data_IF_542218955981
#
_entry.id   IF_542218955981
#
_cell.length_a   1.000
_cell.length_b   1.000
_cell.length_c   1.000
_cell.angle_alpha   90.00
_cell.angle_beta   90.00
_cell.angle_gamma   90.00
#
_symmetry.space_group_name_H-M   'P 1'
#
loop_
_entity.id
_entity.type
_entity.pdbx_description
1 polymer ?
#
# COMPACT_ATOMS: atom_id res chain seq x y z
N UNK A 1 -11.41 -12.34 7.28
CA UNK A 1 -10.68 -11.03 8.11
C UNK A 1 -11.77 -10.35 7.48
N UNK A 2 -11.03 -10.08 6.25
CA UNK A 2 -12.67 -9.08 5.24
C UNK A 2 -13.97 -9.07 5.21
N UNK A 3 -14.48 -10.60 5.15
CA UNK A 3 -16.07 -10.46 5.45
C UNK A 3 -16.57 -9.92 7.19
N UNK A 4 -15.72 -9.71 7.88
CA UNK A 4 -16.23 -9.06 9.37
C UNK A 4 -16.18 -7.50 8.69
N UNK A 5 -15.09 -7.12 7.97
CA UNK A 5 -14.94 -5.90 8.35
C UNK A 5 -16.12 -5.50 6.88
N UNK A 6 -16.29 -6.12 6.05
CA UNK A 6 -17.52 -5.22 4.58
C UNK A 6 -19.09 -5.49 5.57
N UNK A 7 -19.32 -6.04 6.70
CA UNK A 7 -20.34 -5.77 7.62
C UNK A 7 -20.34 -4.19 8.62
N UNK A 8 -19.16 -3.71 9.03
CA UNK A 8 -19.10 -2.91 9.63
C UNK A 8 -18.19 -1.63 9.51
N UNK A 9 -17.50 -1.39 7.68
CA UNK A 9 -17.30 -0.53 7.00
C UNK A 9 -18.16 0.67 6.35
N UNK A 10 -17.97 1.88 6.00
CA UNK A 10 -18.98 2.29 5.21
C UNK A 10 -18.76 2.07 3.57
N UNK A 11 -20.00 1.86 2.80
CA UNK A 11 -20.14 1.42 1.52
C UNK A 11 -19.25 0.59 1.05
N UNK A 12 -19.20 -0.53 1.35
CA UNK A 12 -17.82 -1.74 1.39
C UNK A 12 -17.84 -1.89 -0.64
N UNK A 13 -16.77 -1.96 -1.38
CA UNK A 13 -16.55 -2.12 -2.47
C UNK A 13 -15.52 -3.31 -2.27
N UNK A 14 -15.88 -4.77 -2.78
CA UNK A 14 -15.19 -5.84 -2.50
C UNK A 14 -15.19 -6.47 -3.96
N UNK A 15 -14.10 -6.49 -4.28
CA UNK A 15 -13.62 -6.75 -5.51
C UNK A 15 -11.73 -8.11 -5.61
N UNK A 16 -12.29 -9.41 -5.96
CA UNK A 16 -10.83 -9.72 -6.25
C UNK A 16 -10.23 -9.07 -7.96
N UNK A 17 -11.15 -8.92 -8.46
CA UNK A 17 -10.76 -7.93 -10.15
C UNK A 17 -11.71 -7.03 -10.31
N UNK A 18 -11.27 -5.56 -10.76
CA UNK A 18 -11.89 -4.31 -11.18
C UNK A 18 -11.26 -3.75 -12.55
N UNK A 19 -12.01 -3.34 -13.15
CA UNK A 19 -11.53 -2.30 -13.57
C UNK A 19 -11.21 -0.91 -13.62
N UNK A 20 -9.93 0.08 -13.50
CA UNK A 20 -9.44 1.09 -13.12
C UNK A 20 -10.32 1.75 -13.14
N UNK A 21 -11.15 2.94 -14.50
CA UNK A 21 -12.16 3.40 -14.51
C UNK A 21 -13.42 3.47 -13.79
N UNK A 22 -13.93 2.19 -13.26
CA UNK A 22 -14.99 1.66 -12.54
C UNK A 22 -14.42 2.18 -11.12
N UNK A 23 -13.15 2.47 -10.70
CA UNK A 23 -12.94 2.51 -9.23
C UNK A 23 -12.75 4.08 -8.79
N UNK A 24 -12.08 5.13 -9.89
CA UNK A 24 -11.80 6.02 -9.70
C UNK A 24 -13.12 6.98 -9.91
N UNK A 25 -13.92 6.45 -10.99
CA UNK A 25 -15.07 6.94 -11.27
C UNK A 25 -16.27 6.83 -9.49
N UNK A 26 -15.97 5.48 -9.57
CA UNK A 26 -17.15 5.54 -7.99
C UNK A 26 -16.59 6.01 -6.70
N UNK A 27 -15.08 6.73 -6.12
CA UNK A 27 -14.84 7.35 -5.38
C UNK A 27 -14.71 8.72 -6.04
N UNK A 28 -14.47 8.97 -6.70
CA UNK A 28 -14.92 10.46 -7.36
C UNK A 28 -16.39 10.85 -7.29
N UNK A 29 -17.52 9.89 -7.68
CA UNK A 29 -18.93 10.23 -6.93
C UNK A 29 -19.06 10.45 -5.81
N UNK A 30 -18.89 9.02 -4.72
CA UNK A 30 -19.10 9.16 -3.11
C UNK A 30 -18.60 10.74 -2.73
N UNK A 31 -17.87 11.67 -2.98
CA UNK A 31 -17.42 13.34 -3.02
C UNK A 31 -16.63 12.56 -1.38
N UNK A 32 -16.89 13.32 -0.22
CA UNK A 32 -16.47 13.43 1.01
C UNK A 32 -16.77 12.36 1.58
N UNK A 33 -17.61 11.51 1.48
CA UNK A 33 -17.65 9.99 1.90
C UNK A 33 -17.60 8.74 1.10
N UNK A 34 -16.11 8.86 0.72
CA UNK A 34 -15.60 7.70 0.25
C UNK A 34 -15.88 6.17 0.63
N UNK A 35 -16.19 5.30 -0.30
CA UNK A 35 -16.48 3.96 0.03
C UNK A 35 -15.23 3.41 0.51
N UNK A 36 -15.38 2.38 1.27
CA UNK A 36 -14.16 1.23 1.42
C UNK A 36 -13.59 0.49 0.76
N UNK A 37 -12.70 0.07 -0.12
CA UNK A 37 -12.12 -0.11 -0.85
C UNK A 37 -11.67 -1.85 -0.39
N UNK A 38 -12.40 -3.43 -0.88
CA UNK A 38 -11.60 -4.06 -0.18
C UNK A 38 -11.13 -4.87 -1.59
N UNK A 39 -10.07 -5.27 -1.48
CA UNK A 39 -9.26 -6.13 -2.41
C UNK A 39 -9.00 -7.39 -1.78
N UNK A 40 -9.61 -8.33 -1.92
CA UNK A 40 -9.36 -9.71 -1.85
C UNK A 40 -8.15 -10.45 -3.03
N UNK A 41 -7.25 -11.16 -2.44
CA UNK A 41 -6.44 -11.83 -3.67
C UNK A 41 -5.49 -10.95 -4.06
N UNK A 42 -5.11 -9.74 -3.66
CA UNK A 42 -4.04 -8.96 -3.98
C UNK A 42 -2.38 -9.41 -4.99
N UNK A 43 -2.28 -10.87 -4.71
CA UNK A 43 -1.43 -11.24 -4.62
C UNK A 43 -1.58 -12.25 -6.19
N UNK A 44 -2.52 -12.07 -6.88
CA UNK A 44 -2.92 -12.43 -7.79
C UNK A 44 -2.68 -11.35 -9.28
N UNK A 45 -2.85 -9.86 -8.56
CA UNK A 45 -2.96 -8.97 -8.86
C UNK A 45 -1.66 -8.10 -9.33
N UNK A 46 -0.77 -8.26 -7.90
CA UNK A 46 0.74 -7.85 -7.95
C UNK A 46 1.80 -9.12 -7.63
N UNK A 47 1.70 -10.09 -8.17
CA UNK A 47 2.63 -10.89 -7.63
C UNK A 47 3.70 -10.71 -8.73
N UNK A 48 4.89 -11.30 -8.35
CA UNK A 48 6.66 -10.79 -8.70
C UNK A 48 6.98 -11.13 -10.18
N UNK A 49 5.71 -11.29 -11.35
CA UNK A 49 5.93 -11.11 -12.58
C UNK A 49 5.57 -9.75 -12.85
N UNK A 50 5.96 -9.53 -14.12
CA UNK A 50 6.44 -8.39 -14.95
C UNK A 50 5.14 -7.39 -14.61
N UNK A 51 4.86 -6.66 -13.92
CA UNK A 51 3.86 -5.31 -14.10
C UNK A 51 2.90 -4.79 -15.12
N UNK A 52 1.81 -5.11 -14.64
CA UNK A 52 0.71 -5.00 -16.11
C UNK A 52 0.59 -3.55 -15.73
N UNK A 53 -0.16 -2.62 -17.00
CA UNK A 53 -0.66 -1.61 -17.35
C UNK A 53 -1.48 -1.13 -15.99
N UNK A 54 -1.98 -2.31 -16.06
CA UNK A 54 -3.67 -2.16 -15.08
C UNK A 54 -3.68 -2.48 -13.23
N UNK A 55 -2.28 -3.16 -13.42
CA UNK A 55 -1.67 -3.45 -11.98
C UNK A 55 -0.85 -2.25 -11.16
N UNK A 56 0.01 -1.42 -12.65
CA UNK A 56 0.23 0.04 -11.67
C UNK A 56 -0.58 0.63 -12.12
N UNK A 57 -1.45 0.71 -12.43
CA UNK A 57 -2.79 1.86 -12.69
C UNK A 57 -3.48 1.83 -11.38
N UNK A 58 -3.85 0.60 -10.68
CA UNK A 58 -4.30 0.61 -9.54
C UNK A 58 -3.69 0.49 -8.30
N UNK A 59 -1.72 -0.01 -8.36
CA UNK A 59 -1.04 0.53 -7.57
C UNK A 59 -1.06 1.96 -7.26
N UNK A 60 -1.22 2.86 -8.48
CA UNK A 60 -1.40 4.65 -8.52
C UNK A 60 -2.71 5.03 -7.66
N UNK A 61 -3.94 4.75 -8.23
CA UNK A 61 -5.21 4.61 -7.24
C UNK A 61 -4.60 4.36 -5.58
N UNK A 62 -4.61 3.33 -5.62
CA UNK A 62 -4.14 3.05 -3.77
C UNK A 62 -3.02 4.22 -3.39
N UNK A 63 -2.12 4.30 -3.92
CA UNK A 63 -0.89 5.27 -3.41
C UNK A 63 -1.29 6.52 -3.53
N UNK A 64 -1.93 7.35 -4.20
CA UNK A 64 -2.55 8.49 -4.42
C UNK A 64 -4.20 8.95 -3.15
N UNK A 65 -4.27 7.52 -3.18
CA UNK A 65 -5.53 7.48 -2.26
C UNK A 65 -5.11 7.34 -1.00
N UNK A 66 -4.08 7.52 0.01
CA UNK A 66 -3.73 7.05 0.95
C UNK A 66 -4.12 8.47 1.54
N UNK A 67 -3.88 10.21 0.99
CA UNK A 67 -4.14 11.20 1.81
C UNK A 67 -5.57 11.61 1.00
N UNK A 68 -5.96 13.03 1.70
CA UNK A 68 -7.16 13.55 0.92
C UNK A 68 -6.26 14.84 0.16
N UNK A 69 -6.59 15.46 -0.76
CA UNK A 69 -6.28 16.69 -1.59
C UNK A 69 -5.37 16.32 -2.38
N UNK A 70 -4.98 14.85 -2.98
CA UNK A 70 -4.30 14.13 -4.22
C UNK A 70 -5.54 14.50 -4.92
N UNK A 71 -4.73 14.33 -6.40
CA UNK A 71 -6.00 13.37 -7.57
C UNK A 71 -5.56 12.64 -8.51
N UNK A 72 -5.98 12.01 -9.80
CA UNK A 72 -5.62 10.80 -10.78
C UNK A 72 -5.93 11.27 -11.77
N UNK A 73 -5.07 11.85 -12.73
CA UNK A 73 -5.32 12.48 -13.67
C UNK A 73 -5.36 11.55 -14.95
N UNK A 74 -7.02 11.63 -15.51
CA UNK A 74 -6.65 11.07 -17.04
C UNK A 74 -7.04 11.76 -17.97
N UNK A 75 -6.97 11.00 -18.90
CA UNK A 75 -7.36 11.67 -20.37
C UNK A 75 -8.70 11.06 -21.00
N UNK A 76 -9.86 11.62 -21.13
CA UNK A 76 -11.23 11.32 -21.45
C UNK A 76 -11.09 11.42 -22.75
N UNK A 77 -11.51 10.10 -23.41
CA UNK A 77 -11.59 10.23 -24.74
C UNK A 77 -13.06 10.64 -25.16
N UNK A 78 -14.05 10.52 -25.98
CA UNK A 78 -12.98 11.15 -27.31
C UNK A 78 -12.33 12.46 -27.57
N UNK A 79 -12.69 13.01 -27.14
CA UNK A 79 -12.23 14.73 -26.58
C UNK A 79 -10.64 15.24 -26.13
N UNK A 80 -10.17 13.84 -26.13
CA UNK A 80 -8.88 14.44 -25.00
C UNK A 80 -8.98 15.32 -23.88
N UNK A 81 -9.94 15.26 -23.26
CA UNK A 81 -10.04 15.98 -22.25
C UNK A 81 -9.57 15.74 -20.77
N UNK A 82 -8.11 16.44 -20.46
CA UNK A 82 -7.71 16.36 -18.59
C UNK A 82 -8.59 16.46 -18.21
N UNK A 83 -8.54 15.16 -17.19
CA UNK A 83 -9.81 15.00 -15.90
C UNK A 83 -9.14 14.53 -15.08
N UNK A 84 -9.62 15.56 -13.79
CA UNK A 84 -8.73 15.06 -12.26
C UNK A 84 -9.67 14.35 -11.84
N UNK A 85 -10.04 12.92 -10.84
CA UNK A 85 -10.32 12.85 -10.23
C UNK A 85 -9.70 12.58 -8.61
N UNK A 86 -10.62 13.18 -7.72
CA UNK A 86 -10.61 12.99 -5.81
C UNK A 86 -10.53 10.88 -6.34
N UNK A 87 -9.42 10.56 -5.00
CA UNK A 87 -9.46 8.41 -5.57
C UNK A 87 -9.01 8.54 -3.62
N UNK A 88 -9.09 9.61 -3.22
CA UNK A 88 -8.54 8.92 -1.59
C UNK A 88 -10.00 8.16 -0.98
N UNK A 89 -9.54 7.27 -0.75
CA UNK A 89 -10.26 5.99 0.54
C UNK A 89 -9.79 5.47 0.89
N UNK A 90 -10.04 4.50 2.35
CA UNK A 90 -9.87 3.61 2.99
C UNK A 90 -9.90 2.32 2.17
N UNK A 91 -8.65 1.73 2.42
CA UNK A 91 -8.23 0.06 1.69
C UNK A 91 -7.89 -1.41 2.38
N UNK A 92 -8.77 -1.84 2.42
CA UNK A 92 -8.36 -3.10 3.37
C UNK A 92 -8.10 -4.59 1.61
N UNK A 93 -7.03 -4.75 2.30
CA UNK A 93 -5.94 -5.23 1.20
C UNK A 93 -5.96 -6.73 2.00
N UNK A 94 -6.46 -8.22 1.42
CA UNK A 94 -5.68 -8.95 1.45
C UNK A 94 -4.79 -9.73 0.52
N UNK A 95 -3.68 -10.62 0.84
CA UNK A 95 -2.29 -11.20 -0.12
C UNK A 95 -2.16 -12.27 0.77
N UNK A 96 -1.91 -12.91 -0.29
CA UNK A 96 -0.89 -13.91 0.19
C UNK A 96 0.58 -13.74 0.04
N UNK A 97 1.69 -13.58 0.87
CA UNK A 97 2.96 -13.01 0.95
C UNK A 97 2.79 -11.05 0.90
N UNK A 98 4.43 -10.19 0.65
CA UNK A 98 4.18 -9.17 0.44
C UNK A 98 3.78 -8.63 -1.10
N UNK A 99 3.16 -7.58 -0.40
CA UNK A 99 2.76 -6.49 -1.63
C UNK A 99 4.36 -5.37 -2.10
N UNK A 100 3.79 -4.79 -2.97
CA UNK A 100 4.66 -3.84 -3.52
C UNK A 100 4.86 -2.41 -1.87
N UNK A 101 6.13 -2.45 -2.09
CA UNK A 101 6.71 -1.70 -0.57
C UNK A 101 5.83 -0.65 -1.17
N UNK A 102 5.66 0.46 -2.31
CA UNK A 102 5.00 1.73 -1.90
C UNK A 102 3.27 1.45 -1.55
N UNK A 103 2.70 0.20 -1.35
CA UNK A 103 1.79 0.05 -0.93
C UNK A 103 1.89 -0.48 1.04
N UNK A 104 3.16 -1.69 0.95
CA UNK A 104 2.96 -1.33 2.31
C UNK A 104 4.05 -0.13 3.45
N UNK A 105 3.94 0.35 2.87
CA UNK A 105 4.84 1.69 3.35
C UNK A 105 3.62 2.68 4.14
N UNK A 106 2.10 2.25 3.10
CA UNK A 106 1.26 3.28 3.41
C UNK A 106 0.09 2.28 3.88
N UNK A 107 0.03 0.94 4.54
CA UNK A 107 -0.59 0.18 5.29
C UNK A 107 -0.11 -0.56 6.47
N UNK A 108 -1.07 -0.81 7.31
CA UNK A 108 -0.89 -1.24 9.15
C UNK A 108 -0.77 -2.94 8.51
N UNK A 109 0.20 -3.28 8.56
CA UNK A 109 0.53 -4.91 7.82
C UNK A 109 -0.09 -5.48 8.88
N UNK A 110 -1.22 -6.79 8.43
CA UNK A 110 -1.55 -7.52 10.17
C UNK A 110 -1.08 -9.09 9.36
N UNK A 111 -0.43 -9.51 10.00
CA UNK A 111 0.46 -10.72 9.84
C UNK A 111 -0.52 -12.23 10.22
N UNK A 112 -1.28 -12.35 9.08
CA UNK A 112 -2.15 -13.65 9.53
C UNK A 112 -1.51 -14.89 9.38
N UNK A 113 -1.67 -16.09 10.91
CA UNK A 113 -1.20 -17.10 11.34
C UNK A 113 -2.41 -17.99 10.59
N UNK A 114 -1.49 -19.08 9.93
CA UNK A 114 -2.21 -20.22 9.72
C UNK A 114 -2.70 -21.06 10.89
N UNK A 115 -3.74 -21.23 11.29
CA UNK A 115 -4.37 -22.36 12.18
C UNK A 115 -3.89 -23.27 12.71
N UNK A 116 -3.66 -23.56 14.02
CA UNK A 116 -3.31 -24.71 13.98
C UNK A 116 -4.12 -26.12 14.34
N UNK A 117 -3.79 -27.28 14.27
CA UNK A 117 -4.88 -27.92 14.71
C UNK A 117 -5.35 -28.57 15.85
N UNK A 118 -4.57 -27.63 17.12
CA UNK A 118 -5.08 -27.40 18.48
C UNK A 118 -6.21 -26.52 18.84
N UNK A 119 -6.12 -25.56 17.99
CA UNK A 119 -6.71 -24.49 18.14
C UNK A 119 -8.23 -24.36 17.91
N UNK A 120 -9.07 -24.58 18.44
CA UNK A 120 -10.99 -24.23 18.55
C UNK A 120 -11.05 -23.24 17.81
N UNK A 121 -11.82 -23.13 17.02
CA UNK A 121 -11.92 -21.63 16.28
C UNK A 121 -13.45 -21.50 15.91
N UNK A 122 -14.46 -21.12 16.66
CA UNK A 122 -15.91 -21.53 15.92
C UNK A 122 -16.18 -20.70 14.17
N UNK A 123 -16.77 -21.26 13.74
CA UNK A 123 -16.59 -21.09 12.29
C UNK A 123 -17.58 -19.37 12.03
N UNK A 124 -17.32 -18.58 11.74
CA UNK A 124 -17.97 -17.48 11.15
C UNK A 124 -18.51 -17.70 10.47
N UNK A 125 -20.10 -17.12 10.24
CA UNK A 125 -20.97 -17.21 9.16
C UNK A 125 -21.63 -16.14 8.92
N UNK A 126 -21.76 -15.34 7.81
CA UNK A 126 -21.98 -13.80 7.20
C UNK A 126 -23.54 -13.62 8.20
N UNK A 127 -24.20 -15.00 7.44
CA UNK A 127 -25.84 -15.14 7.93
C UNK A 127 -25.95 -14.91 9.13
N UNK A 128 -25.07 -15.06 9.96
CA UNK A 128 -25.81 -15.80 11.28
C UNK A 128 -24.84 -14.11 12.30
N UNK A 129 -23.94 -13.73 11.81
CA UNK A 129 -23.37 -12.71 12.44
C UNK A 129 -24.27 -11.05 11.93
N UNK A 130 -24.92 -11.21 10.70
CA UNK A 130 -25.23 -10.13 9.89
C UNK A 130 -26.15 -8.93 10.73
N UNK A 131 -27.32 -9.61 11.90
CA UNK A 131 -27.68 -8.18 12.35
C UNK A 131 -27.07 -7.81 13.56
N UNK A 132 -26.40 -8.68 14.36
CA UNK A 132 -25.12 -8.33 15.27
C UNK A 132 -24.43 -7.60 15.13
N UNK A 133 -23.62 -7.85 14.11
CA UNK A 133 -22.81 -6.65 13.13
C UNK A 133 -23.48 -5.48 12.82
N UNK A 134 -24.48 -5.31 12.40
CA UNK A 134 -25.24 -4.21 11.63
C UNK A 134 -25.51 -3.61 13.33
N UNK A 135 -25.82 -4.45 14.35
CA UNK A 135 -26.23 -3.24 15.49
C UNK A 135 -25.15 -2.81 16.06
N UNK A 136 -23.92 -3.19 15.71
CA UNK A 136 -22.70 -2.77 15.94
C UNK A 136 -21.76 -1.95 15.10
N UNK A 137 -22.17 -1.51 13.90
CA UNK A 137 -21.85 -0.43 13.10
C UNK A 137 -22.67 0.44 13.07
N UNK A 138 -24.27 0.53 13.21
CA UNK A 138 -24.95 1.68 13.79
C UNK A 138 -23.92 1.93 15.10
N UNK A 139 -24.10 1.43 15.54
CA UNK A 139 -23.78 2.06 17.19
C UNK A 139 -22.32 2.82 17.23
N UNK A 140 -21.48 2.11 16.28
CA UNK A 140 -19.78 2.87 16.36
C UNK A 140 -20.34 4.15 15.33
N UNK A 141 -21.32 3.96 13.99
CA UNK A 141 -21.45 5.17 13.46
C UNK A 141 -21.97 6.82 14.02
N UNK A 142 -22.86 5.94 14.65
CA UNK A 142 -23.57 7.24 15.54
C UNK A 142 -22.62 7.96 16.56
N UNK A 143 -21.81 6.93 17.41
CA UNK A 143 -20.59 7.31 18.09
C UNK A 143 -19.46 8.20 18.00
N UNK A 144 -19.33 7.79 16.24
CA UNK A 144 -18.27 8.27 16.25
C UNK A 144 -18.46 9.97 15.09
N UNK A 145 -20.08 9.93 14.35
CA UNK A 145 -20.47 10.71 14.36
C UNK A 145 -20.47 12.30 15.07
N UNK A 146 -21.48 11.86 16.35
CA UNK A 146 -21.50 12.47 18.21
C UNK A 146 -20.38 12.85 18.37
N UNK A 147 -19.15 12.40 18.00
CA UNK A 147 -17.91 13.06 18.69
C UNK A 147 -16.82 13.29 17.32
N UNK A 148 -17.22 13.77 15.57
CA UNK A 148 -16.51 13.80 15.23
C UNK A 148 -15.42 14.92 14.91
N UNK A 149 -15.97 16.32 15.18
CA UNK A 149 -14.94 17.44 15.51
C UNK A 149 -14.42 17.32 16.86
N UNK A 150 -14.64 16.49 17.98
CA UNK A 150 -13.71 15.97 19.25
C UNK A 150 -12.56 14.97 18.22
N UNK A 151 -12.51 13.96 17.76
CA UNK A 151 -12.03 13.37 17.24
C UNK A 151 -10.70 14.22 16.35
N UNK A 152 -11.34 14.86 15.27
CA UNK A 152 -10.57 16.06 14.23
C UNK A 152 -9.97 16.83 14.96
N UNK A 153 -10.07 17.49 15.97
CA UNK A 153 -9.25 18.37 17.08
C UNK A 153 -8.11 17.80 18.02
N UNK A 154 -8.48 16.30 17.92
CA UNK A 154 -7.44 15.46 18.68
C UNK A 154 -5.80 15.53 18.23
N UNK A 155 -4.62 15.83 18.35
CA UNK A 155 -3.60 15.88 17.87
C UNK A 155 -2.93 15.13 18.96
N UNK A 156 -2.98 13.51 18.96
CA UNK A 156 -2.17 12.25 20.26
C UNK A 156 -0.58 12.63 19.54
N UNK A 157 0.08 12.79 20.88
CA UNK A 157 1.26 11.86 20.61
C UNK A 157 1.61 10.15 20.38
N UNK A 158 2.62 10.25 19.42
CA UNK A 158 2.67 9.06 18.68
C UNK A 158 4.24 8.56 19.04
N UNK A 159 4.68 7.16 19.02
CA UNK A 159 5.28 6.71 19.73
C UNK A 159 5.72 6.22 17.86
N UNK A 160 5.65 6.67 17.06
CA UNK A 160 6.42 6.21 15.55
C UNK A 160 6.28 7.68 14.50
N UNK A 161 6.91 7.16 13.66
CA UNK A 161 7.46 9.00 13.16
C UNK A 161 6.72 8.07 11.69
N UNK A 162 7.03 9.54 10.23
CA UNK A 162 6.89 9.45 9.15
C UNK A 162 5.36 8.71 8.55
N UNK A 163 5.19 7.87 7.61
CA UNK A 163 4.18 7.13 7.09
C UNK A 163 3.25 6.65 8.62
N UNK A 164 4.28 5.35 9.39
CA UNK A 164 3.75 4.85 10.03
C UNK A 164 3.02 6.24 11.47
N UNK A 165 3.54 7.44 11.51
CA UNK A 165 2.91 8.25 12.16
C UNK A 165 1.27 9.04 11.61
N UNK A 166 1.36 8.73 10.22
CA UNK A 166 -0.18 9.00 9.02
C UNK A 166 -0.54 8.10 9.46
N UNK A 167 -0.71 7.39 9.67
CA UNK A 167 -1.26 5.76 9.38
C UNK A 167 -1.70 5.24 11.20
N UNK A 168 -1.35 5.84 12.18
CA UNK A 168 -1.61 5.73 13.67
C UNK A 168 -2.61 6.74 13.69
N UNK A 169 -2.09 7.95 13.58
CA UNK A 169 -2.47 8.70 13.76
C UNK A 169 -4.13 8.73 14.33
N UNK A 170 -5.29 8.42 13.39
CA UNK A 170 -6.58 8.31 13.47
C UNK A 170 -6.82 7.11 14.24
N UNK A 171 -6.08 6.03 14.42
CA UNK A 171 -6.54 5.20 15.50
C UNK A 171 -6.06 5.49 16.93
N UNK A 172 -5.01 6.50 17.11
CA UNK A 172 -4.68 6.87 18.34
C UNK A 172 -5.70 7.94 18.50
N UNK A 173 -6.59 8.53 17.77
CA UNK A 173 -7.30 9.33 17.90
C UNK A 173 -9.01 9.08 18.73
N UNK A 174 -9.20 8.13 17.65
CA UNK A 174 -10.28 7.48 18.38
C UNK A 174 -10.13 6.76 19.37
N UNK A 175 -9.22 6.12 19.81
CA UNK A 175 -8.67 5.58 20.90
C UNK A 175 -8.67 6.75 22.35
N UNK A 176 -8.45 7.79 22.02
CA UNK A 176 -8.74 8.95 23.20
C UNK A 176 -10.27 8.78 24.06
N UNK A 177 -10.96 9.18 22.85
CA UNK A 177 -13.00 8.44 23.32
C UNK A 177 -12.70 6.94 24.15
N UNK A 178 -11.96 6.34 23.90
CA UNK A 178 -12.26 5.27 24.80
C UNK A 178 -11.36 4.81 25.75
N UNK A 179 -10.41 6.21 26.22
CA UNK A 179 -9.83 6.19 26.97
C UNK A 179 -8.36 5.79 27.26
N UNK A 180 -7.55 5.95 28.27
CA UNK A 180 -6.36 5.67 28.44
C UNK A 180 -5.58 4.27 28.20
N UNK A 181 -6.33 3.53 28.62
CA UNK A 181 -6.19 1.97 28.40
C UNK A 181 -5.96 1.89 26.56
N UNK A 182 -6.85 2.24 25.81
CA UNK A 182 -6.77 2.15 24.54
C UNK A 182 -5.94 2.56 23.92
N UNK A 183 -5.32 4.07 24.39
CA UNK A 183 -4.68 4.91 23.68
C UNK A 183 -2.92 4.11 24.16
N UNK A 184 -2.70 3.29 25.23
CA UNK A 184 -1.81 2.55 25.43
C UNK A 184 -1.18 1.12 24.49
N UNK A 185 -2.87 0.93 24.49
CA UNK A 185 -2.63 -0.93 23.26
C UNK A 185 -2.87 -0.36 21.99
N UNK A 186 -2.74 1.13 21.69
CA UNK A 186 -2.85 1.31 20.10
C UNK A 186 -1.60 1.74 20.34
N UNK A 187 -0.92 2.73 21.07
CA UNK A 187 0.93 2.72 21.15
C UNK A 187 1.24 1.24 20.86
N UNK A 188 1.31 0.58 21.95
CA UNK A 188 1.86 -0.50 21.90
C UNK A 188 1.69 -1.22 20.87
N UNK A 189 0.72 -1.34 20.13
CA UNK A 189 0.68 -2.31 18.51
C UNK A 189 1.23 -1.79 17.89
N UNK A 190 1.38 -0.16 17.40
CA UNK A 190 1.83 0.89 16.64
C UNK A 190 3.31 0.83 16.81
N UNK A 191 4.19 0.45 18.21
CA UNK A 191 5.34 0.16 18.04
C UNK A 191 5.68 -1.24 17.98
N UNK A 192 5.01 -2.17 18.20
CA UNK A 192 4.94 -3.79 18.08
C UNK A 192 5.34 -3.92 16.49
N UNK A 193 4.24 -3.14 15.50
CA UNK A 193 3.80 -3.46 14.53
C UNK A 193 5.30 -3.01 13.30
N UNK A 194 5.36 -1.83 13.58
CA UNK A 194 6.74 -1.04 13.13
C UNK A 194 7.81 -1.69 12.64
N UNK A 195 7.92 -2.20 14.14
CA UNK A 195 9.62 -2.96 14.31
C UNK A 195 9.31 -4.24 13.55
N UNK A 196 8.55 -5.03 13.41
CA UNK A 196 8.15 -6.38 12.65
C UNK A 196 8.15 -5.96 11.44
N UNK A 197 7.58 -5.01 11.05
CA UNK A 197 7.28 -4.70 9.56
C UNK A 197 9.33 -4.47 9.36
N UNK A 198 10.05 -3.88 10.18
CA UNK A 198 11.35 -4.02 9.77
C UNK A 198 11.88 -4.85 10.37
N UNK A 199 11.97 -5.92 10.86
CA UNK A 199 12.40 -7.22 10.94
C UNK A 199 12.17 -8.15 9.76
N UNK A 200 10.92 -8.09 9.26
CA UNK A 200 10.99 -8.91 8.02
C UNK A 200 10.98 -8.23 6.87
N UNK A 201 11.23 -7.31 6.40
CA UNK A 201 11.98 -6.51 5.22
C UNK A 201 13.49 -6.93 5.33
N UNK A 202 14.23 -6.75 6.42
CA UNK A 202 15.55 -7.12 6.96
C UNK A 202 15.69 -8.68 6.90
N UNK A 203 14.75 -9.41 6.98
CA UNK A 203 14.44 -10.92 7.11
C UNK A 203 14.19 -11.32 5.33
N UNK A 204 13.81 -10.80 4.83
CA UNK A 204 13.33 -10.99 3.16
C UNK A 204 14.19 -10.35 2.61
N UNK A 205 14.92 -9.67 2.40
CA UNK A 205 16.00 -9.22 1.68
C UNK A 205 17.54 -10.38 1.67
N UNK A 206 17.29 -10.80 3.15
CA UNK A 206 18.51 -11.84 3.41
C UNK A 206 17.75 -13.23 3.18
N UNK A 207 16.38 -13.43 3.44
CA UNK A 207 15.74 -14.50 2.05
C UNK A 207 15.55 -15.03 0.47
N UNK A 208 15.66 -13.72 0.26
CA UNK A 208 15.82 -13.85 -1.19
C UNK A 208 17.80 -14.53 -1.52
N UNK A 209 18.74 -13.10 -1.11
CA UNK A 209 19.77 -13.43 -0.97
C UNK A 209 19.99 -15.18 -0.70
N UNK A 210 19.39 -15.32 0.13
CA UNK A 210 19.57 -17.14 0.54
C UNK A 210 18.89 -18.15 -0.69
N UNK A 211 17.72 -17.77 -0.64
CA UNK A 211 17.45 -19.15 -2.05
C UNK A 211 18.27 -18.99 -3.01
N UNK A 212 18.92 -17.13 -3.92
CA UNK A 212 19.46 -17.42 -4.86
C UNK A 212 20.51 -18.28 -4.22
N UNK A 213 21.28 -18.11 -3.37
CA UNK A 213 22.69 -18.71 -3.20
C UNK A 213 22.52 -20.38 -2.90
N UNK A 214 21.24 -20.54 -2.94
CA UNK A 214 20.95 -21.71 -2.40
C UNK A 214 21.07 -22.45 -3.53
N UNK A 215 20.24 -22.05 -4.70
CA UNK A 215 19.87 -22.09 -6.20
C UNK A 215 21.03 -22.32 -6.64
N UNK A 216 22.63 -21.22 -6.64
CA UNK A 216 23.48 -21.76 -7.71
C UNK A 216 24.11 -22.39 -6.97
N UNK A 217 24.91 -22.65 -5.69
CA UNK A 217 25.38 -23.91 -5.45
C UNK A 217 24.70 -25.19 -5.36
N UNK A 218 23.53 -24.88 -5.49
CA UNK A 218 22.85 -26.34 -5.88
C UNK A 218 22.41 -26.73 -7.51
N UNK A 219 22.78 -26.19 -7.89
CA UNK A 219 22.79 -25.89 -9.40
C UNK A 219 24.02 -27.58 -10.16
N UNK A 220 24.99 -27.61 -9.46
CA UNK A 220 25.81 -28.45 -9.32
C UNK A 220 25.56 -29.66 -8.70
N UNK A 221 24.28 -29.80 -7.96
CA UNK A 221 23.99 -30.83 -6.99
C UNK A 221 22.79 -31.41 -8.19
N UNK A 222 23.31 -32.42 -9.28
CA UNK A 222 22.08 -33.09 -10.11
C UNK A 222 21.38 -34.25 -9.45
N UNK A 223 22.47 -35.14 -8.76
CA UNK A 223 21.86 -36.13 -8.58
C UNK A 223 21.12 -36.63 -7.22
N UNK A 224 21.03 -35.57 -6.39
CA UNK A 224 20.52 -35.62 -4.60
C UNK A 224 19.14 -35.49 -4.85
N UNK A 225 18.39 -36.70 -4.03
CA UNK A 225 17.17 -36.26 -3.25
C UNK A 225 17.44 -35.14 -1.77
N UNK A 226 18.29 -34.87 -1.16
CA UNK A 226 18.20 -34.23 -0.15
C UNK A 226 19.64 -33.40 0.06
N UNK A 227 20.07 -32.85 0.57
CA UNK A 227 21.40 -31.87 1.43
C UNK A 227 21.40 -31.97 2.89
N UNK A 228 22.26 -32.26 3.12
CA UNK A 228 22.52 -32.07 4.90
C UNK A 228 22.86 -30.41 5.18
N UNK A 229 22.10 -30.56 6.46
CA UNK A 229 22.42 -28.53 6.68
C UNK A 229 23.46 -28.58 7.17
N UNK A 230 24.59 -29.08 8.04
CA UNK A 230 25.83 -28.79 7.75
C UNK A 230 26.95 -28.51 6.56
N UNK A 231 26.53 -29.44 5.49
CA UNK A 231 26.75 -29.79 3.82
C UNK A 231 26.29 -28.46 3.17
N UNK A 232 25.24 -28.00 3.45
CA UNK A 232 24.47 -26.88 3.06
C UNK A 232 24.82 -25.43 3.34
N UNK A 233 25.32 -25.58 4.44
CA UNK A 233 26.47 -24.11 4.76
C UNK A 233 27.61 -24.25 4.58
N UNK A 234 28.21 -25.23 4.57
CA UNK A 234 30.28 -25.24 3.80
C UNK A 234 29.65 -25.41 2.26
N UNK A 235 28.46 -25.74 1.75
CA UNK A 235 28.71 -25.25 0.34
C UNK A 235 28.49 -23.65 0.06
N UNK A 236 27.60 -23.05 0.73
CA UNK A 236 27.54 -21.79 0.56
C UNK A 236 28.84 -20.78 1.18
N UNK A 237 29.36 -21.24 2.01
CA UNK A 237 30.40 -20.64 2.99
C UNK A 237 32.20 -20.97 1.44
N UNK A 238 31.82 -21.93 0.49
CA UNK A 238 32.90 -21.87 -0.59
C UNK A 238 32.76 -21.34 -1.53
N UNK A 239 31.45 -20.35 -1.95
CA UNK A 239 31.31 -19.54 -2.69
C UNK A 239 31.61 -18.05 -2.26
N UNK A 240 32.59 -17.38 -3.09
CA UNK A 240 33.17 -16.21 -1.76
C UNK A 240 32.17 -14.95 -2.04
N UNK A 241 31.15 -15.01 -2.86
CA UNK A 241 29.80 -14.09 -2.35
C UNK A 241 28.97 -14.58 -0.88
N UNK A 242 28.96 -16.01 -0.77
CA UNK A 242 28.09 -15.88 0.13
C UNK A 242 28.74 -16.70 1.57
N UNK A 243 29.75 -16.03 1.43
CA UNK A 243 30.40 -16.85 2.32
C UNK A 243 30.26 -16.07 4.08
N UNK A 244 29.87 -14.34 3.42
CA UNK A 244 29.79 -13.85 4.95
C UNK A 244 28.25 -13.78 4.95
N UNK A 245 27.36 -14.05 4.46
CA UNK A 245 25.92 -14.58 4.70
C UNK A 245 26.27 -16.02 5.47
N UNK A 246 26.79 -16.83 4.83
CA UNK A 246 26.58 -18.17 5.65
C UNK A 246 27.43 -18.14 6.65
N UNK A 247 28.45 -17.89 6.97
CA UNK A 247 29.05 -17.29 8.41
C UNK A 247 28.37 -16.54 9.43
N UNK A 248 27.62 -15.21 8.71
CA UNK A 248 26.72 -14.55 10.06
C UNK A 248 25.26 -15.79 10.38
N UNK A 249 24.66 -16.40 9.47
CA UNK A 249 23.64 -16.71 9.81
C UNK A 249 24.11 -18.48 10.63
N UNK A 250 25.19 -19.37 9.92
CA UNK A 250 25.21 -20.43 10.52
C UNK A 250 24.08 -21.26 10.18
N UNK A 251 23.94 -22.79 10.27
CA UNK A 251 23.13 -23.63 10.55
C UNK A 251 21.45 -23.32 11.08
N UNK A 252 21.39 -22.69 12.25
CA UNK A 252 20.35 -22.09 12.69
C UNK A 252 20.10 -20.89 12.08
N UNK A 253 20.69 -20.18 11.38
CA UNK A 253 19.84 -19.04 10.76
C UNK A 253 19.84 -19.42 9.56
N UNK A 254 20.29 -20.09 8.85
CA UNK A 254 19.94 -21.05 7.90
C UNK A 254 18.58 -21.84 8.03
N UNK A 255 18.26 -22.63 8.60
CA UNK A 255 17.50 -22.87 9.23
C UNK A 255 15.89 -22.24 9.28
N UNK A 256 16.03 -20.90 9.92
CA UNK A 256 15.07 -20.07 10.56
C UNK A 256 14.58 -19.44 9.27
N UNK A 257 15.47 -18.84 8.16
CA UNK A 257 15.18 -18.10 7.20
C UNK A 257 14.31 -18.81 5.93
N UNK A 258 15.10 -20.24 6.13
CA UNK A 258 14.20 -20.99 4.84
C UNK A 258 13.22 -21.50 5.21
N UNK A 259 12.55 -21.31 6.76
CA UNK A 259 11.34 -21.33 7.08
C UNK A 259 10.69 -21.10 6.38
N UNK A 260 10.70 -19.24 6.52
CA UNK A 260 10.29 -18.75 5.82
C UNK A 260 8.80 -18.60 4.54
N UNK A 261 9.76 -19.55 3.80
CA UNK A 261 9.91 -19.92 2.01
C UNK A 261 9.13 -21.72 2.49
N UNK A 262 8.59 -21.85 3.85
CA UNK A 262 8.39 -23.30 3.64
C UNK A 262 9.27 -24.32 3.73
N UNK A 263 10.28 -24.01 3.67
CA UNK A 263 11.54 -25.35 3.49
C UNK A 263 12.13 -25.36 4.85
N UNK A 264 11.60 -26.78 5.24
CA UNK A 264 12.01 -26.82 6.41
C UNK A 264 13.28 -28.30 6.80
N UNK A 265 14.18 -28.45 7.68
CA UNK A 265 14.93 -29.71 7.48
C UNK A 265 14.39 -30.52 8.22
N UNK A 266 14.48 -31.64 7.59
CA UNK A 266 13.96 -32.77 7.62
C UNK A 266 15.13 -33.98 8.53
N UNK A 267 14.45 -35.25 8.86
CA UNK A 267 15.01 -36.06 9.14
C UNK A 267 15.54 -37.46 8.26
N UNK A 268 16.86 -36.76 7.98
CA UNK A 268 17.38 -38.76 6.65
C UNK A 268 18.28 -39.47 7.13
N UNK A 269 17.84 -40.65 7.31
CA UNK A 269 19.08 -41.41 7.80
C UNK A 269 19.83 -42.26 6.74
N UNK A 270 21.07 -42.11 6.80
CA UNK A 270 22.34 -42.71 5.99
C UNK A 270 23.02 -43.52 6.25
N UNK A 271 23.03 -45.41 6.36
CA UNK A 271 23.16 -46.15 7.43
C UNK A 271 22.64 -46.08 8.19
N UNK A 272 23.19 -46.64 9.08
CA UNK A 272 22.70 -46.31 10.84
C UNK A 272 22.33 -45.58 11.34
N UNK A 273 22.64 -44.07 10.93
CA UNK A 273 23.07 -42.54 11.45
C UNK A 273 21.86 -41.94 10.68
N UNK A 274 20.80 -41.01 11.44
CA UNK A 274 20.06 -39.72 11.28
C UNK A 274 20.63 -38.64 11.01
N UNK A 275 20.54 -37.85 9.97
CA UNK A 275 21.33 -36.60 9.97
C UNK A 275 20.39 -35.65 9.11
N UNK A 276 20.27 -34.44 9.93
CA UNK A 276 19.39 -33.21 9.39
C UNK A 276 19.84 -32.38 8.29
N UNK A 277 18.61 -32.49 6.96
CA UNK A 277 19.46 -31.94 5.82
C UNK A 277 17.43 -31.55 4.53
N UNK A 278 17.75 -30.70 3.98
CA UNK A 278 16.84 -30.39 3.13
C UNK A 278 16.04 -30.77 2.04
N UNK A 279 15.28 -31.27 1.41
CA UNK A 279 14.74 -31.88 0.36
C UNK A 279 15.27 -30.73 -0.96
N UNK A 280 15.77 -31.60 -1.83
CA UNK A 280 16.14 -30.53 -2.91
C UNK A 280 14.93 -30.34 -4.05
N UNK A 281 13.78 -31.23 -3.63
CA UNK A 281 12.08 -30.78 -4.21
C UNK A 281 11.39 -29.28 -3.41
N UNK A 282 11.84 -29.50 -1.85
CA UNK A 282 11.39 -28.35 -1.62
C UNK A 282 11.93 -27.20 -1.53
N UNK A 283 13.44 -27.26 -1.49
CA UNK A 283 13.98 -25.81 -2.29
C UNK A 283 13.92 -25.61 -3.64
N UNK A 284 13.71 -26.32 -4.63
CA UNK A 284 13.12 -26.15 -6.23
C UNK A 284 12.11 -25.56 -6.02
N UNK A 285 10.78 -25.74 -5.12
CA UNK A 285 9.26 -25.63 -4.92
C UNK A 285 9.88 -24.12 -4.12
N UNK A 286 10.33 -23.83 -3.37
CA UNK A 286 10.92 -22.31 -3.01
C UNK A 286 11.50 -21.63 -4.33
N UNK A 287 12.78 -22.06 -4.48
CA UNK A 287 13.33 -21.12 -6.00
C UNK A 287 12.18 -20.68 -6.68
N UNK A 288 10.97 -21.84 -7.63
CA UNK A 288 9.92 -21.93 -8.71
C UNK A 288 8.89 -20.43 -8.50
N UNK A 289 8.58 -20.20 -7.02
CA UNK A 289 7.87 -19.75 -6.18
C UNK A 289 8.24 -18.17 -5.79
N UNK A 290 9.49 -18.10 -5.70
CA UNK A 290 10.13 -16.60 -4.99
C UNK A 290 11.48 -16.02 -5.64
N UNK A 291 11.87 -16.62 -6.55
CA UNK A 291 12.96 -16.17 -7.33
C UNK A 291 12.67 -15.67 -8.98
N UNK A 292 12.84 -14.93 -9.48
CA UNK A 292 13.09 -14.45 -10.96
C UNK A 292 13.64 -15.45 -11.97
N UNK A 293 12.86 -15.79 -12.86
CA UNK A 293 12.85 -16.70 -13.80
C UNK A 293 13.88 -16.07 -14.52
N UNK A 294 14.94 -16.43 -15.15
CA UNK A 294 16.32 -16.05 -16.06
C UNK A 294 15.93 -15.43 -17.46
N UNK A 295 14.81 -15.24 -17.73
CA UNK A 295 13.98 -15.35 -19.16
C UNK A 295 13.47 -13.81 -19.40
N UNK A 296 14.08 -12.69 -18.26
CA UNK A 296 13.73 -10.66 -18.65
C UNK A 296 15.20 -10.34 -17.93
N UNK A 297 15.70 -9.71 -19.04
CA UNK A 297 17.22 -9.15 -18.93
C UNK A 297 16.73 -7.79 -18.19
N UNK A 298 17.24 -7.52 -16.92
CA UNK A 298 17.56 -6.42 -16.19
C UNK A 298 17.91 -5.37 -16.91
N UNK A 299 17.40 -4.19 -16.82
CA UNK A 299 17.33 -2.46 -16.96
C UNK A 299 17.38 -1.78 -16.10
N UNK A 300 18.03 -2.05 -14.91
CA UNK A 300 18.38 -0.64 -13.97
C UNK A 300 19.47 0.44 -14.46
N UNK A 301 18.66 1.45 -15.02
CA UNK A 301 19.51 2.06 -15.88
C UNK A 301 19.19 3.72 -15.64
N UNK A 302 19.12 4.16 -14.54
CA UNK A 302 18.60 5.84 -14.22
C UNK A 302 19.22 6.31 -14.91
N UNK A 303 18.68 7.51 -15.90
CA UNK A 303 19.77 8.55 -16.59
C UNK A 303 19.67 9.89 -15.46
N UNK A 304 21.01 10.06 -14.91
CA UNK A 304 21.47 11.04 -13.63
C UNK A 304 20.84 12.40 -15.08
N UNK A 305 19.87 13.29 -14.22
CA UNK A 305 19.76 14.62 -14.50
C UNK A 305 20.96 15.22 -14.33
N UNK A 306 21.56 16.26 -15.62
CA UNK A 306 22.98 16.75 -15.39
C UNK A 306 22.22 17.97 -14.44
N UNK A 307 23.13 18.53 -13.57
CA UNK A 307 23.06 19.53 -12.56
C UNK A 307 23.63 20.74 -13.32
N UNK A 308 22.85 21.84 -13.12
CA UNK A 308 23.13 23.05 -14.05
C UNK A 308 23.87 23.84 -12.59
N UNK A 309 25.20 24.05 -13.05
CA UNK A 309 25.75 24.81 -12.12
C UNK A 309 25.23 26.18 -12.30
N UNK A 310 25.53 26.89 -11.56
CA UNK A 310 25.45 28.79 -11.05
C UNK A 310 26.55 28.86 -11.20
N UNK A 311 27.42 29.59 -12.24
CA UNK A 311 28.00 30.68 -11.88
C UNK A 311 28.27 31.89 -12.56
N UNK A 312 28.48 33.35 -11.69
CA UNK A 312 27.81 34.66 -12.00
C UNK A 312 29.40 35.65 -12.47
N UNK A 313 29.08 36.50 -13.11
CA UNK A 313 29.75 37.44 -13.64
C UNK A 313 31.12 36.81 -14.41
N UNK A 314 31.25 37.69 -15.49
CA UNK A 314 31.68 39.13 -15.51
C UNK A 314 31.89 39.81 -17.16
N UNK A 315 30.98 40.90 -17.79
CA UNK A 315 31.70 41.81 -18.53
C UNK A 315 32.44 41.26 -20.04
N UNK A 316 31.91 42.33 -20.96
CA UNK A 316 31.82 43.23 -22.17
C UNK A 316 31.23 43.30 -22.80
N UNK A 317 30.61 44.74 -23.29
CA UNK A 317 30.64 45.64 -23.34
C UNK A 317 29.90 46.04 -24.80
N UNK A 318 29.13 47.05 -25.39
CA UNK A 318 28.78 47.72 -26.41
C UNK A 318 27.96 47.16 -27.38
N UNK A 319 26.77 47.78 -27.97
CA UNK A 319 26.55 49.49 -28.38
C UNK A 319 25.06 49.25 -28.52
N UNK A 320 24.27 50.66 -27.82
CA UNK A 320 23.08 50.94 -28.49
C UNK A 320 23.44 51.51 -30.01
N UNK A 321 21.64 52.42 -30.87
CA UNK A 321 21.04 52.83 -30.43
C UNK A 321 19.06 52.35 -30.70
N UNK A 322 18.09 52.91 -30.08
CA UNK A 322 16.86 53.04 -30.75
C UNK A 322 16.46 53.16 -31.88
N UNK A 323 14.94 52.21 -31.88
CA UNK A 323 13.99 52.92 -32.72
C UNK A 323 12.70 53.08 -31.78
N UNK A 324 11.85 54.59 -31.50
CA UNK A 324 11.13 54.83 -30.92
C UNK A 324 10.13 54.95 -31.94
N UNK A 325 8.69 54.30 -31.85
CA UNK A 325 6.58 54.81 -32.15
C UNK A 325 5.97 53.40 -31.56
N UNK A 326 5.40 54.03 -30.94
CA UNK A 326 4.44 55.22 -31.14
C UNK A 326 3.42 55.04 -32.42
N UNK A 327 1.55 54.84 -32.39
CA UNK A 327 1.06 54.87 -31.48
C UNK A 327 -0.66 54.40 -32.70
N UNK A 328 -1.68 54.21 -31.99
CA UNK A 328 -3.19 54.11 -32.41
C UNK A 328 -3.74 52.96 -33.14
N UNK A 329 -4.62 52.51 -33.45
CA UNK A 329 -6.63 53.04 -32.36
C UNK A 329 -7.28 53.33 -33.83
N UNK A 330 -8.06 51.65 -34.00
CA UNK A 330 -9.21 52.14 -34.40
C UNK A 330 -10.12 50.45 -33.82
N UNK A 331 -11.27 50.37 -33.14
CA UNK A 331 -12.45 51.01 -33.44
C UNK A 331 -13.70 50.85 -34.38
N UNK A 332 -14.99 50.16 -34.05
CA UNK A 332 -15.79 50.03 -34.79
C UNK A 332 -16.26 48.64 -34.98
N UNK A 333 -17.60 48.15 -35.46
CA UNK A 333 -18.79 49.13 -35.04
C UNK A 333 -20.59 47.95 -34.83
N UNK A 334 -20.89 48.46 -34.46
CA UNK A 334 -22.46 47.88 -34.21
C UNK A 334 -23.45 47.08 -32.63
N UNK A 335 -24.04 47.46 -32.42
CA UNK A 335 -25.40 47.95 -31.84
C UNK A 335 -26.24 46.84 -32.32
N UNK A 336 -27.25 46.56 -31.94
CA UNK A 336 -28.05 47.01 -30.74
C UNK A 336 -28.68 45.99 -30.09
N UNK A 337 -29.40 45.99 -28.92
CA UNK A 337 -30.58 47.18 -28.27
C UNK A 337 -30.80 47.16 -27.03
N UNK A 338 -32.42 47.35 -26.57
CA UNK A 338 -32.83 47.32 -24.79
C UNK A 338 -34.07 47.35 -25.27
N UNK A 339 -35.07 47.26 -24.67
CA UNK A 339 -35.44 46.45 -23.09
C UNK A 339 -37.44 46.51 -23.20
N UNK A 340 -37.46 45.43 -22.28
CA UNK A 340 -38.53 45.56 -21.25
C UNK A 340 -39.26 44.19 -21.03
N UNK A 341 -39.61 44.40 -19.68
CA UNK A 341 -40.19 45.00 -18.49
C UNK A 341 -41.21 44.45 -17.19
N UNK A 342 -40.86 44.44 -15.88
CA UNK A 342 -41.72 44.20 -15.02
C UNK A 342 -42.26 42.81 -14.60
N UNK A 343 -42.40 42.20 -13.49
CA UNK A 343 -43.10 43.00 -12.14
C UNK A 343 -42.84 42.27 -11.01
N UNK A 344 -42.51 43.07 -9.69
CA UNK A 344 -42.58 42.24 -8.98
C UNK A 344 -43.39 43.20 -7.97
N UNK A 345 -44.09 42.72 -6.88
CA UNK A 345 -45.57 43.37 -6.03
C UNK A 345 -45.09 43.03 -4.79
N UNK A 346 -44.65 43.48 -3.77
CA UNK A 346 -44.33 43.61 -2.55
C UNK A 346 -45.65 44.73 -2.42
N UNK A 347 -46.66 43.95 -0.93
CA UNK A 347 -47.07 44.67 0.43
C UNK A 347 -47.73 44.02 1.07
N UNK A 348 -47.08 44.17 2.33
CA UNK A 348 -47.18 44.61 3.50
C UNK A 348 -48.50 44.08 4.27
N UNK A 349 -48.28 42.94 4.99
CA UNK A 349 -47.98 43.11 6.68
C UNK A 349 -49.92 43.42 6.88
N UNK A 350 -49.77 42.69 8.60
CA UNK A 350 -50.38 43.86 9.64
C UNK A 350 -51.27 42.41 10.57
N UNK A 351 -50.17 43.02 12.33
CA UNK A 351 -50.67 42.60 13.74
C UNK A 351 -50.44 41.04 14.04
N UNK A 352 -49.79 40.75 14.47
CA UNK A 352 -50.08 40.79 16.67
C UNK A 352 -51.15 39.66 16.71
N UNK A 353 -50.59 38.70 17.54
CA UNK A 353 -50.92 39.13 18.95
C UNK A 353 -49.91 37.89 20.02
N UNK A 354 -49.93 38.17 21.27
CA UNK A 354 -49.32 36.93 22.05
C UNK A 354 -49.60 35.71 22.62
N UNK A 355 -48.66 34.42 22.93
CA UNK A 355 -48.50 34.84 24.56
C UNK A 355 -47.40 33.71 24.41
#
# INVERSE_FOLDING_TARGET
MLEVLSLLVNDPVRFADVSVPYLFRRIEKAGDTPPTLMLDEADAIFSAGRPSERSEALRGILNTGFQRGFVYGRVEKPNNQLKEYRVFALAAIASIGALPDTIEDRAIVLTMRRRSGTELVEQFRLRDAGEYLAVVRHRLHRLLTDHQDEIAGVRPELPVEDRAADLWEPLVAVAHLAGDEWINRAWTAAITMVEQAREDESSANVGLALLEATREVLNSYRDGAWIGSVQLVEALSKVPEYRDLASALGVAGVARVLRLYGVRPANHRVGESVRKGYRLVDLRDAWMRYLPSALSPATGATPLLPQRDQEEAATRQATHPLRTATHEANRGQGNAEHPAAASVSHIEEVTHVRS
#
